data_IF_035614183368
#
_entry.id   IF_035614183368
#
_cell.length_a   1.000
_cell.length_b   1.000
_cell.length_c   1.000
_cell.angle_alpha   90.00
_cell.angle_beta   90.00
_cell.angle_gamma   90.00
#
_symmetry.space_group_name_H-M   'P 1'
#
loop_
_entity.id
_entity.type
_entity.pdbx_description
1 polymer ?
#
# COMPACT_ATOMS: atom_id res chain seq x y z
N UNK A 1 5.54 0.15 14.15
CA UNK A 1 6.36 0.47 12.37
C UNK A 1 4.43 0.76 12.13
N UNK A 2 4.13 1.95 11.60
CA UNK A 2 2.97 2.36 10.80
C UNK A 2 3.16 2.27 9.15
N UNK A 3 1.80 0.86 8.94
CA UNK A 3 1.84 1.02 7.51
C UNK A 3 0.69 1.36 7.06
N UNK A 4 0.76 1.93 6.04
CA UNK A 4 -0.78 2.82 5.05
C UNK A 4 0.06 1.95 3.83
N UNK A 5 -1.44 1.35 2.91
CA UNK A 5 -1.92 0.92 2.14
C UNK A 5 -2.74 1.68 1.67
N UNK A 6 -1.89 1.79 0.59
CA UNK A 6 -3.35 3.10 -1.04
C UNK A 6 -3.87 2.09 -1.49
N UNK A 7 -5.03 2.14 -1.64
CA UNK A 7 -5.37 1.44 -2.42
C UNK A 7 -6.61 1.99 -4.08
N UNK A 8 -6.86 1.38 -4.46
CA UNK A 8 -8.20 1.75 -5.36
C UNK A 8 -9.47 0.60 -5.68
N UNK A 9 -10.26 1.19 -6.42
CA UNK A 9 -11.93 0.17 -6.33
C UNK A 9 -11.13 -0.96 -7.58
N UNK A 10 -12.07 -1.78 -7.30
CA UNK A 10 -11.47 -3.05 -8.39
C UNK A 10 -9.82 -3.28 -8.76
N UNK A 11 -9.39 -3.21 -8.05
CA UNK A 11 -7.76 -3.77 -7.57
C UNK A 11 -7.21 -5.00 -7.14
N UNK A 12 -7.39 -6.01 -8.34
CA UNK A 12 -6.89 -7.35 -7.77
C UNK A 12 -5.35 -7.00 -6.90
N UNK A 13 -3.99 -6.79 -7.31
CA UNK A 13 -3.23 -6.67 -6.61
C UNK A 13 -3.51 -5.86 -5.08
N UNK A 14 -4.08 -4.75 -5.08
CA UNK A 14 -4.71 -4.60 -3.69
C UNK A 14 -5.54 -5.17 -2.43
N UNK A 15 -6.20 -6.33 -3.24
CA UNK A 15 -6.77 -7.22 -2.72
C UNK A 15 -5.85 -8.58 -1.88
N UNK A 16 -4.59 -8.65 -2.52
CA UNK A 16 -3.55 -9.82 -2.03
C UNK A 16 -3.00 -8.99 -0.88
N UNK A 17 -2.23 -7.80 -1.59
CA UNK A 17 -1.79 -7.52 -0.30
C UNK A 17 -2.53 -7.34 0.79
N UNK A 18 -3.75 -6.95 1.02
CA UNK A 18 -4.18 -6.32 1.87
C UNK A 18 -4.45 -7.79 2.84
N UNK A 19 -4.96 -8.99 1.76
CA UNK A 19 -4.98 -10.37 2.35
C UNK A 19 -3.60 -10.81 3.20
N UNK A 20 -2.87 -10.20 2.85
CA UNK A 20 -0.90 -10.81 3.15
C UNK A 20 -0.80 -10.20 4.15
N UNK A 21 -1.41 -8.58 4.59
CA UNK A 21 -1.14 -8.07 5.76
C UNK A 21 -1.92 -8.72 6.70
N UNK A 22 -3.23 -8.64 6.55
CA UNK A 22 -3.85 -9.38 7.30
C UNK A 22 -3.83 -10.70 7.78
N UNK A 23 -3.19 -11.68 6.90
CA UNK A 23 -2.54 -12.90 7.64
C UNK A 23 -1.37 -12.94 8.26
N UNK A 24 -0.76 -12.01 8.42
CA UNK A 24 0.54 -11.97 8.72
C UNK A 24 0.24 -11.00 10.12
N UNK A 25 -1.20 -10.74 10.41
CA UNK A 25 -1.07 -9.96 11.52
C UNK A 25 -0.76 -8.24 11.68
N UNK A 26 -0.37 -7.48 10.80
CA UNK A 26 -0.03 -6.64 10.73
C UNK A 26 -1.10 -5.81 10.70
N UNK A 27 -0.80 -4.41 11.53
CA UNK A 27 -1.54 -3.50 11.45
C UNK A 27 -1.23 -2.79 10.19
N UNK A 28 -2.68 -1.96 9.61
CA UNK A 28 -2.19 -1.39 8.44
C UNK A 28 -3.22 -0.14 8.52
N UNK A 29 -3.51 1.35 7.70
CA UNK A 29 -4.13 1.67 7.56
C UNK A 29 -4.69 2.17 6.33
N UNK A 30 -5.61 2.19 5.58
CA UNK A 30 -6.38 2.12 4.28
C UNK A 30 -6.56 3.40 3.95
N UNK A 31 -5.92 3.70 2.62
CA UNK A 31 -6.11 4.71 1.92
C UNK A 31 -6.85 4.73 0.54
N UNK A 32 -7.96 5.25 0.03
CA UNK A 32 -8.56 4.79 -0.66
C UNK A 32 -8.20 6.12 -2.08
N UNK A 33 -7.00 5.75 -3.07
CA UNK A 33 -6.63 6.74 -3.63
C UNK A 33 -8.31 7.80 -4.94
N UNK A 34 -8.87 7.23 -5.00
CA UNK A 34 -10.34 7.49 -5.74
C UNK A 34 -10.87 8.30 -4.59
N UNK A 35 -10.71 8.54 -3.84
CA UNK A 35 -11.32 9.49 -2.77
C UNK A 35 -10.43 10.07 -1.34
N UNK A 36 -9.29 10.54 -1.97
CA UNK A 36 -8.19 11.32 -1.62
C UNK A 36 -7.32 12.14 -2.22
N UNK A 37 -7.34 13.21 -2.47
CA UNK A 37 -6.62 13.74 -3.80
C UNK A 37 -5.55 13.94 -3.27
N UNK A 38 -5.44 14.05 -1.85
CA UNK A 38 -3.79 14.61 -1.07
C UNK A 38 -2.74 13.65 -0.99
N UNK A 39 -3.86 12.16 -1.15
CA UNK A 39 -3.03 10.71 -0.92
C UNK A 39 -2.47 10.54 -2.76
N UNK A 40 -3.68 10.64 -3.64
CA UNK A 40 -3.34 10.68 -4.87
C UNK A 40 -1.59 11.15 -5.59
N UNK A 41 -1.75 12.85 -4.80
CA UNK A 41 -0.77 13.64 -5.64
C UNK A 41 0.41 12.93 -4.54
N UNK A 42 0.30 12.55 -3.52
CA UNK A 42 1.80 12.12 -2.46
C UNK A 42 2.06 10.70 -3.29
N UNK A 43 1.54 9.56 -3.67
CA UNK A 43 1.93 8.69 -4.43
C UNK A 43 2.84 8.92 -5.68
N UNK A 44 2.00 9.56 -6.46
CA UNK A 44 2.24 10.39 -7.59
C UNK A 44 4.27 11.29 -7.67
N UNK A 45 4.07 11.82 -6.79
CA UNK A 45 5.58 12.43 -6.07
C UNK A 45 6.31 11.60 -6.10
N UNK A 46 5.71 10.39 -5.38
CA UNK A 46 7.08 8.81 -5.27
C UNK A 46 7.27 8.63 -6.21
N UNK A 47 6.57 9.03 -7.91
CA UNK A 47 7.08 8.40 -9.44
C UNK A 47 5.36 7.18 -9.38
N UNK A 48 4.70 6.93 -8.74
CA UNK A 48 3.89 5.70 -9.03
C UNK A 48 2.74 6.51 -9.31
N UNK A 49 1.68 5.84 -10.22
CA UNK A 49 0.65 6.21 -10.98
C UNK A 49 -1.01 5.13 -10.86
N UNK A 50 -0.42 4.23 -9.51
CA UNK A 50 -1.85 3.67 -9.45
C UNK A 50 -1.46 2.97 -8.17
N UNK A 51 -2.66 2.06 -8.23
CA UNK A 51 -2.31 1.01 -6.98
C UNK A 51 -2.29 0.01 -6.45
N UNK A 52 -1.83 -1.00 -6.17
CA UNK A 52 -1.54 -0.91 -4.70
C UNK A 52 -0.20 0.00 -4.52
N UNK A 53 -0.04 1.17 -3.38
CA UNK A 53 1.31 0.81 -2.69
C UNK A 53 1.37 0.89 -1.25
N UNK A 54 2.27 0.68 -0.96
CA UNK A 54 2.33 0.02 0.61
C UNK A 54 3.75 1.62 1.11
N UNK A 55 3.39 1.98 1.81
CA UNK A 55 4.40 3.08 2.59
C UNK A 55 4.63 2.83 4.20
N UNK A 56 5.56 2.59 4.28
CA UNK A 56 6.35 2.23 5.68
C UNK A 56 6.93 3.35 6.85
N UNK A 57 6.54 4.24 6.05
CA UNK A 57 7.40 5.55 6.50
C UNK A 57 8.93 5.63 6.29
N UNK A 58 9.50 7.04 6.60
CA UNK A 58 10.96 7.31 6.57
C UNK A 58 11.54 7.00 5.13
N UNK A 59 10.67 7.05 3.66
CA UNK A 59 10.75 6.77 2.13
C UNK A 59 10.94 5.55 1.91
N UNK A 60 10.20 4.25 2.68
CA UNK A 60 10.25 2.95 2.64
C UNK A 60 8.82 2.81 1.70
N UNK A 61 9.06 2.52 0.50
CA UNK A 61 7.91 2.36 -0.07
C UNK A 61 7.89 1.78 -0.81
N UNK A 62 6.49 0.98 -2.05
CA UNK A 62 6.87 0.04 -3.00
C UNK A 62 5.13 0.09 -3.75
N UNK A 63 5.61 -0.05 -5.07
CA UNK A 63 4.43 -0.16 -5.73
C UNK A 63 4.02 -1.96 -5.94
N UNK A 64 2.83 -2.54 -6.14
CA UNK A 64 2.50 -3.74 -6.45
C UNK A 64 2.24 -4.91 -5.26
N UNK A 65 1.81 -5.62 -5.56
CA UNK A 65 1.82 -6.61 -4.83
C UNK A 65 3.53 -7.66 -4.84
N UNK A 66 3.78 -7.33 -3.96
CA UNK A 66 5.42 -8.09 -3.58
C UNK A 66 5.39 -8.75 -2.14
N UNK A 67 4.96 -9.74 -2.30
CA UNK A 67 5.19 -10.81 -1.32
C UNK A 67 6.54 -11.07 -0.73
N UNK A 68 7.57 -11.21 -1.31
CA UNK A 68 8.91 -10.84 -1.10
C UNK A 68 9.49 -10.02 0.03
N UNK A 69 8.64 -8.33 -0.24
CA UNK A 69 8.74 -7.71 0.71
C UNK A 69 8.14 -7.39 1.37
N UNK A 70 6.75 -8.02 1.30
CA UNK A 70 5.96 -8.62 2.84
C UNK A 70 6.25 -9.33 3.39
N UNK A 71 6.94 -9.96 3.10
CA UNK A 71 7.78 -11.56 4.08
C UNK A 71 8.72 -10.69 5.08
N UNK A 72 9.23 -9.57 4.30
CA UNK A 72 10.47 -8.97 5.88
C UNK A 72 9.71 -8.66 6.71
N UNK A 73 8.40 -7.62 6.54
CA UNK A 73 7.34 -7.11 7.37
C UNK A 73 7.15 -7.90 8.96
N UNK A 74 7.59 -9.26 9.35
CA UNK A 74 7.33 -9.75 10.44
C UNK A 74 8.46 -10.88 10.97
#
# INVERSE_FOLDING_TARGET
>A
MMVILYTAPDCQPCRATKRALQQRGIAYEEVDLSRDAEALARVRSWGYQSAPVVYLGQDHHWYGYRPDLLAGLT
#
